data_IF_406723636742
#
_entry.id   IF_406723636742
#
_cell.length_a   1.000
_cell.length_b   1.000
_cell.length_c   1.000
_cell.angle_alpha   90.00
_cell.angle_beta   90.00
_cell.angle_gamma   90.00
#
_symmetry.space_group_name_H-M   'P 1'
#
loop_
_entity.id
_entity.type
_entity.pdbx_description
1 polymer ?
#
# COMPACT_ATOMS: atom_id res chain seq x y z
N UNK A 1 -8.84 7.79 -6.65
CA UNK A 1 -9.59 7.31 -5.33
C UNK A 1 -8.52 7.56 -3.95
N UNK A 2 -7.57 7.93 -4.43
CA UNK A 2 -6.67 7.74 -3.30
C UNK A 2 -6.78 8.70 -2.06
N UNK A 3 -7.68 9.46 -2.59
CA UNK A 3 -7.89 10.50 -1.23
C UNK A 3 -9.45 10.27 -0.61
N UNK A 4 -10.21 8.49 -0.76
CA UNK A 4 -11.16 8.44 -0.39
C UNK A 4 -10.96 7.61 0.66
N UNK A 5 -11.85 8.49 2.00
CA UNK A 5 -11.24 8.41 3.45
C UNK A 5 -12.39 6.98 4.01
N UNK A 6 -12.73 6.44 3.64
CA UNK A 6 -13.17 5.39 4.09
C UNK A 6 -14.80 4.26 2.99
N UNK A 7 -14.82 3.42 3.23
CA UNK A 7 -15.66 2.29 2.77
C UNK A 7 -17.07 3.11 2.03
N UNK A 8 -17.37 4.11 2.99
CA UNK A 8 -19.02 4.50 2.04
C UNK A 8 -18.82 5.67 0.71
N UNK A 9 -17.85 6.34 0.98
CA UNK A 9 -17.46 7.16 -0.51
C UNK A 9 -16.94 6.17 -1.12
N UNK A 10 -15.94 5.15 -1.22
CA UNK A 10 -15.48 3.67 -2.51
C UNK A 10 -17.05 3.30 -3.12
N UNK A 11 -17.87 3.03 -1.84
CA UNK A 11 -18.96 2.58 -2.16
C UNK A 11 -19.76 3.36 -3.46
N UNK A 12 -20.21 4.79 -3.23
CA UNK A 12 -20.69 5.78 -3.72
C UNK A 12 -20.01 5.67 -5.39
N UNK A 13 -19.12 6.08 -5.60
CA UNK A 13 -18.08 6.08 -6.69
C UNK A 13 -18.17 5.02 -7.23
N UNK A 14 -18.09 3.85 -7.07
CA UNK A 14 -18.22 2.54 -7.57
C UNK A 14 -19.32 1.94 -7.94
N UNK A 15 -21.20 1.96 -7.38
CA UNK A 15 -22.30 2.30 -7.88
C UNK A 15 -22.60 3.05 -8.95
N UNK A 16 -21.95 4.20 -9.19
CA UNK A 16 -22.32 5.52 -10.18
C UNK A 16 -21.48 5.24 -11.33
N UNK A 17 -20.53 4.17 -10.85
CA UNK A 17 -19.82 4.00 -12.41
C UNK A 17 -18.94 5.42 -12.66
N UNK A 18 -18.29 5.78 -11.43
CA UNK A 18 -17.43 6.67 -11.87
C UNK A 18 -16.52 7.03 -11.47
N UNK A 19 -15.84 5.67 -11.14
CA UNK A 19 -14.15 4.97 -11.18
C UNK A 19 -13.80 3.86 -11.90
N UNK A 20 -12.93 3.52 -13.00
CA UNK A 20 -12.55 2.56 -13.67
C UNK A 20 -11.21 2.26 -13.15
N UNK A 21 -10.99 2.56 -12.31
CA UNK A 21 -9.51 1.89 -11.34
C UNK A 21 -9.73 2.61 -9.50
N UNK A 22 -9.64 1.18 -9.42
CA UNK A 22 -9.83 1.86 -8.08
C UNK A 22 -8.04 1.64 -6.56
N UNK A 23 -7.87 3.40 -6.88
CA UNK A 23 -6.67 3.38 -6.07
C UNK A 23 -6.64 3.81 -4.84
N UNK A 24 -6.77 2.55 -3.71
CA UNK A 24 -6.74 2.61 -2.49
C UNK A 24 -5.83 2.89 -2.11
N UNK A 25 -5.54 4.06 -0.96
CA UNK A 25 -4.64 4.48 -0.09
C UNK A 25 -4.59 3.93 1.25
N UNK A 26 -3.79 2.86 1.91
CA UNK A 26 -3.85 2.12 3.17
C UNK A 26 -3.58 3.10 4.00
N UNK A 27 -2.97 4.33 4.13
CA UNK A 27 -2.59 5.11 5.18
C UNK A 27 -4.09 5.77 5.16
N UNK A 28 -5.35 6.47 4.32
CA UNK A 28 -6.03 7.04 4.67
C UNK A 28 -7.47 6.03 4.95
N UNK A 29 -7.56 4.93 4.58
CA UNK A 29 -7.98 3.94 5.36
C UNK A 29 -7.99 4.00 6.64
N UNK A 30 -9.65 3.70 7.73
CA UNK A 30 -9.17 3.58 9.13
C UNK A 30 -8.23 2.16 9.52
N UNK A 31 -8.61 1.19 9.03
CA UNK A 31 -8.15 -0.31 8.69
C UNK A 31 -7.67 -1.02 7.96
N UNK A 32 -7.47 -2.00 8.14
CA UNK A 32 -7.40 -3.55 7.70
C UNK A 32 -9.04 -4.12 6.88
N UNK A 33 -9.99 -3.93 7.54
CA UNK A 33 -10.81 -4.25 7.92
C UNK A 33 -11.67 -3.54 6.32
N UNK A 34 -11.71 -2.14 6.35
CA UNK A 34 -12.10 -1.16 5.41
C UNK A 34 -11.74 -1.79 4.36
N UNK A 35 -9.72 -1.37 4.43
CA UNK A 35 -9.48 -1.94 2.87
C UNK A 35 -10.07 -3.34 2.03
N UNK A 36 -9.83 -4.48 2.97
CA UNK A 36 -10.72 -5.71 2.64
C UNK A 36 -11.85 -5.51 2.15
N UNK A 37 -12.75 -4.74 2.50
CA UNK A 37 -13.74 -4.48 2.14
C UNK A 37 -14.43 -3.79 0.86
N UNK A 38 -13.44 -2.79 0.90
CA UNK A 38 -13.25 -1.79 -0.71
C UNK A 38 -12.74 -2.81 -1.80
N UNK A 39 -12.01 -3.88 -1.43
CA UNK A 39 -11.60 -4.84 -2.35
C UNK A 39 -12.58 -5.67 -2.75
N UNK A 40 -13.67 -6.34 -1.93
CA UNK A 40 -14.18 -7.38 -2.27
C UNK A 40 -15.77 -6.05 -2.84
N UNK A 41 -15.60 -5.16 -2.81
CA UNK A 41 -16.38 -4.00 -3.42
C UNK A 41 -16.16 -3.89 -4.96
N UNK A 42 -14.79 -3.66 -4.97
CA UNK A 42 -13.94 -3.57 -6.19
C UNK A 42 -14.52 -4.38 -6.97
N UNK A 43 -14.23 -5.86 -6.82
CA UNK A 43 -14.52 -7.09 -7.41
C UNK A 43 -15.88 -7.18 -7.94
N UNK A 44 -16.72 -6.93 -6.90
CA UNK A 44 -18.08 -7.19 -7.40
C UNK A 44 -18.68 -6.32 -8.24
N UNK A 45 -18.30 -4.67 -8.27
CA UNK A 45 -18.57 -3.65 -9.23
C UNK A 45 -17.09 -4.18 -10.16
N UNK A 46 -17.25 -5.50 -10.49
CA UNK A 46 -15.64 -5.56 -11.76
C UNK A 46 -14.84 -4.28 -12.07
N UNK A 47 -13.91 -3.42 -10.85
CA UNK A 47 -13.46 -2.08 -11.09
C UNK A 47 -12.20 -3.11 -10.72
N UNK A 48 -11.12 -3.07 -11.33
CA UNK A 48 -9.52 -3.10 -10.69
C UNK A 48 -9.07 -1.93 -9.73
N UNK A 49 -8.01 -3.25 -9.45
CA UNK A 49 -7.69 -2.43 -7.94
C UNK A 49 -6.60 -1.99 -8.31
N UNK A 50 -5.74 -1.13 -8.21
CA UNK A 50 -4.18 0.02 -8.12
C UNK A 50 -3.72 0.57 -6.98
N UNK A 51 -3.51 -0.03 -6.15
CA UNK A 51 -3.17 0.73 -4.66
C UNK A 51 -2.09 1.65 -5.50
N UNK A 52 -2.00 2.85 -4.28
CA UNK A 52 -1.55 3.95 -3.86
C UNK A 52 -0.06 3.66 -3.50
N UNK A 53 0.80 3.68 -3.59
CA UNK A 53 2.16 3.50 -2.88
C UNK A 53 3.00 4.80 -3.14
N UNK A 54 2.50 6.07 -3.09
CA UNK A 54 3.28 6.91 -2.81
C UNK A 54 3.97 7.76 -1.91
N UNK A 55 4.11 6.88 -1.06
CA UNK A 55 4.72 7.43 0.42
C UNK A 55 5.73 6.36 1.04
N UNK A 56 6.48 6.83 2.09
CA UNK A 56 7.54 6.49 2.54
C UNK A 56 6.57 4.48 3.60
N UNK A 57 7.19 3.08 3.18
CA UNK A 57 6.80 2.64 3.54
C UNK A 57 5.40 1.62 3.50
N UNK A 58 5.03 2.54 1.94
CA UNK A 58 3.16 1.92 1.36
C UNK A 58 3.81 0.70 0.27
N UNK A 59 5.26 1.06 -0.19
CA UNK A 59 5.27 0.14 -1.50
C UNK A 59 5.62 -1.28 -0.40
N UNK A 60 6.08 -1.31 0.88
CA UNK A 60 6.17 -2.35 1.59
C UNK A 60 5.12 -3.27 2.28
N UNK A 61 4.42 -2.06 2.19
CA UNK A 61 2.83 -2.23 2.40
C UNK A 61 2.01 -3.08 1.63
N UNK A 62 1.79 -2.10 0.90
CA UNK A 62 1.18 -2.55 -0.26
C UNK A 62 0.99 -3.86 -0.83
N UNK A 63 2.07 -4.56 -1.19
CA UNK A 63 2.09 -5.43 -1.77
C UNK A 63 1.79 -6.76 -0.95
N UNK A 64 1.52 -6.50 0.38
CA UNK A 64 0.36 -7.18 1.12
C UNK A 64 -0.95 -7.39 0.41
N UNK A 65 -1.74 -6.05 0.68
CA UNK A 65 -2.87 -5.90 -0.24
C UNK A 65 -2.94 -6.88 -1.45
N UNK A 66 -1.75 -6.53 -2.50
CA UNK A 66 -2.08 -7.22 -3.45
C UNK A 66 -1.66 -8.90 -3.85
N UNK A 67 -0.96 -8.99 -2.68
CA UNK A 67 -1.57 -10.91 -2.72
C UNK A 67 -2.33 -11.21 -2.07
N UNK A 68 -3.25 -10.03 -1.14
CA UNK A 68 -4.30 -10.53 -0.37
C UNK A 68 -5.37 -10.47 -1.73
N UNK A 69 -5.55 -9.39 -2.26
CA UNK A 69 -6.61 -9.34 -3.97
C UNK A 69 -6.35 -10.56 -5.22
N UNK A 70 -4.63 -11.10 -5.11
CA UNK A 70 -4.44 -11.84 -6.05
C UNK A 70 -5.01 -13.04 -5.31
N UNK A 71 -4.58 -13.56 -4.33
CA UNK A 71 -4.98 -15.57 -3.74
C UNK A 71 -6.20 -15.42 -3.40
N UNK A 72 -7.03 -14.70 -2.98
CA UNK A 72 -8.72 -14.49 -1.76
C UNK A 72 -9.48 -13.63 -2.91
N UNK A 73 -9.66 -13.16 -3.58
CA UNK A 73 -10.26 -12.24 -4.38
C UNK A 73 -10.06 -12.44 -5.88
N UNK A 74 -9.35 -12.33 -6.79
CA UNK A 74 -9.49 -12.24 -7.83
C UNK A 74 -8.66 -13.42 -8.79
N UNK A 75 -7.79 -14.03 -8.35
CA UNK A 75 -6.71 -15.15 -8.86
C UNK A 75 -5.79 -14.70 -10.27
N UNK A 76 -5.82 -13.19 -10.54
CA UNK A 76 -5.54 -12.64 -11.73
C UNK A 76 -4.36 -11.87 -11.44
N UNK A 77 -3.02 -11.83 -12.03
CA UNK A 77 -2.07 -11.16 -12.52
C UNK A 77 -2.15 -10.37 -13.16
N UNK A 78 -2.69 -10.53 -14.38
CA UNK A 78 -2.59 -9.81 -15.80
C UNK A 78 -3.62 -8.05 -15.64
N UNK A 79 -3.02 -7.47 -16.07
CA UNK A 79 -3.90 -5.90 -15.68
C UNK A 79 -3.40 -5.97 -14.36
N UNK A 80 -2.84 -5.65 -13.78
CA UNK A 80 -3.09 -5.42 -13.02
C UNK A 80 -1.36 -4.85 -11.94
N UNK A 81 -1.59 -3.42 -11.92
CA UNK A 81 -0.47 -2.40 -11.43
C UNK A 81 -0.70 -1.90 -10.02
N UNK A 82 0.47 -1.64 -9.64
CA UNK A 82 1.05 -0.93 -8.34
C UNK A 82 1.98 -0.02 -8.91
N UNK A 83 1.69 0.97 -7.89
CA UNK A 83 2.21 2.46 -7.82
C UNK A 83 3.93 1.77 -7.08
N UNK A 84 5.08 2.60 -7.65
CA UNK A 84 6.12 2.44 -6.90
C UNK A 84 6.75 3.57 -6.62
N UNK A 85 7.73 3.65 -5.46
CA UNK A 85 8.08 4.67 -5.24
C UNK A 85 9.39 4.48 -4.14
N UNK A 86 10.57 4.48 -4.75
CA UNK A 86 12.01 3.95 -4.00
C UNK A 86 11.95 4.79 -2.71
N UNK A 87 11.42 5.85 -2.24
CA UNK A 87 11.67 7.13 -1.14
C UNK A 87 11.90 6.53 -0.08
N UNK A 88 13.29 6.42 0.43
CA UNK A 88 13.51 6.24 2.16
C UNK A 88 13.53 4.35 1.82
N UNK A 89 13.37 3.41 0.88
CA UNK A 89 13.91 2.06 1.22
C UNK A 89 14.96 1.82 2.01
N UNK A 90 16.01 2.49 1.74
CA UNK A 90 17.35 2.49 2.42
C UNK A 90 17.05 2.71 4.03
N UNK A 91 16.20 2.71 4.61
CA UNK A 91 15.81 2.86 6.50
C UNK A 91 15.19 2.19 6.64
N UNK A 92 14.37 0.86 5.64
CA UNK A 92 13.76 -0.26 5.86
C UNK A 92 14.47 -1.40 6.15
N UNK A 93 14.34 -2.36 7.22
CA UNK A 93 14.75 -3.46 7.06
C UNK A 93 14.66 -4.94 6.10
N UNK A 94 13.55 -4.51 5.74
CA UNK A 94 12.80 -5.40 4.39
C UNK A 94 12.33 -4.78 3.52
N UNK A 95 13.16 -3.62 2.61
CA UNK A 95 12.26 -2.74 1.17
C UNK A 95 11.64 -3.71 0.43
N UNK A 96 10.57 -2.88 -0.45
CA UNK A 96 10.16 -4.07 -1.36
C UNK A 96 11.32 -4.09 -2.24
N UNK A 97 11.02 -5.27 -3.02
CA UNK A 97 11.64 -5.61 -4.30
C UNK A 97 11.10 -5.73 -5.65
N UNK A 98 12.07 -5.33 -6.30
CA UNK A 98 11.42 -5.50 -8.08
C UNK A 98 12.47 -6.23 -8.80
N UNK A 99 11.42 -7.05 -9.45
CA UNK A 99 12.44 -7.83 -11.08
C UNK A 99 11.88 -8.24 -11.57
N UNK A 100 12.41 -7.70 -12.88
CA UNK A 100 11.68 -7.76 -14.48
C UNK A 100 10.32 -6.79 -14.36
N UNK A 101 9.90 -5.60 -13.43
CA UNK A 101 9.01 -4.72 -13.26
C UNK A 101 8.04 -5.57 -12.53
N UNK A 102 8.09 -6.36 -11.69
CA UNK A 102 6.89 -6.85 -10.65
C UNK A 102 7.70 -6.45 -9.24
N UNK A 103 6.83 -6.49 -8.55
CA UNK A 103 6.89 -6.41 -6.68
C UNK A 103 7.31 -8.17 -6.74
N UNK A 104 7.95 -8.53 -6.15
CA UNK A 104 8.68 -9.56 -5.51
C UNK A 104 7.86 -9.97 -4.26
N UNK A 105 7.45 -10.76 -4.26
CA UNK A 105 6.88 -11.83 -2.50
C UNK A 105 7.86 -11.34 -1.38
N UNK A 106 7.80 -10.72 -0.10
CA UNK A 106 8.96 -10.99 0.87
C UNK A 106 8.97 -12.25 1.26
N UNK A 107 10.06 -12.49 1.76
CA UNK A 107 10.72 -13.66 1.87
C UNK A 107 10.61 -13.67 3.58
N UNK A 108 10.52 -12.70 4.35
CA UNK A 108 10.42 -12.39 5.93
C UNK A 108 8.50 -12.67 6.16
N UNK A 109 8.83 -12.94 7.77
CA UNK A 109 7.39 -12.93 7.95
C UNK A 109 7.35 -11.88 8.40
N UNK A 110 6.07 -11.06 8.29
CA UNK A 110 5.50 -9.69 8.88
C UNK A 110 5.18 -8.69 8.02
N UNK A 111 4.66 -7.73 8.32
CA UNK A 111 3.94 -6.45 7.14
C UNK A 111 5.45 -5.60 6.26
N UNK A 112 6.44 -6.07 6.38
CA UNK A 112 8.25 -5.57 6.19
C UNK A 112 8.15 -3.80 6.33
N UNK A 113 7.54 -3.69 7.21
CA UNK A 113 7.16 -2.07 7.72
C UNK A 113 8.11 -1.60 8.52
N UNK A 114 9.19 -2.37 9.30
CA UNK A 114 10.09 -2.48 10.03
C UNK A 114 11.20 -1.33 9.65
N UNK A 115 11.02 -0.55 10.72
CA UNK A 115 12.75 0.46 9.95
C UNK A 115 13.77 0.29 10.63
N UNK A 116 15.21 0.28 10.02
CA UNK A 116 16.18 0.40 11.22
C UNK A 116 16.41 0.92 11.88
N UNK A 117 16.88 0.79 13.59
CA UNK A 117 16.71 1.21 14.37
C UNK A 117 17.87 2.49 14.44
N UNK A 118 18.99 2.41 13.81
CA UNK A 118 19.71 3.19 13.62
C UNK A 118 19.08 4.75 13.25
N UNK A 119 18.24 4.30 12.20
CA UNK A 119 17.56 5.59 10.84
C UNK A 119 16.42 5.85 12.01
N UNK A 120 15.54 5.16 13.05
CA UNK A 120 14.21 5.76 13.75
C UNK A 120 15.24 6.41 14.69
N UNK A 121 17.12 6.12 15.58
CA UNK A 121 17.32 6.56 16.25
C UNK A 121 17.76 8.34 16.08
N UNK A 122 18.14 8.41 14.27
CA UNK A 122 18.95 9.21 13.93
C UNK A 122 17.61 10.42 13.42
N UNK A 123 16.39 9.87 12.58
CA UNK A 123 15.28 10.27 12.26
C UNK A 123 14.11 11.28 13.64
N UNK A 124 13.82 10.44 14.31
CA UNK A 124 13.27 10.82 15.58
C UNK A 124 12.68 11.78 15.94
N UNK A 125 11.64 12.46 15.63
CA UNK A 125 11.70 13.95 15.88
C UNK A 125 10.95 13.98 17.42
N UNK A 126 11.49 15.03 18.23
CA UNK A 126 11.99 16.37 18.01
C UNK A 126 13.94 15.59 18.66
N UNK A 127 13.87 14.49 19.19
CA UNK A 127 14.86 13.98 19.97
C UNK A 127 15.96 13.09 19.04
N UNK A 128 15.69 13.08 17.78
CA UNK A 128 16.69 12.35 16.93
C UNK A 128 18.06 13.42 16.45
N UNK A 129 18.97 12.71 15.99
CA UNK A 129 20.08 13.60 16.16
C UNK A 129 20.02 14.18 15.02
N UNK A 130 19.98 13.58 13.85
CA UNK A 130 19.09 14.73 13.06
C UNK A 130 18.65 16.33 13.40
N UNK A 131 17.99 15.97 14.16
CA UNK A 131 16.76 17.40 14.47
C UNK A 131 17.36 18.73 15.88
N UNK A 132 19.18 17.71 16.54
CA UNK A 132 19.83 18.28 17.35
C UNK A 132 21.31 18.86 16.68
N UNK A 133 21.28 18.72 15.43
CA UNK A 133 22.11 19.56 14.76
C UNK A 133 21.50 20.27 13.70
N UNK A 134 20.38 20.84 13.54
CA UNK A 134 20.41 21.89 12.53
C UNK A 134 18.95 22.40 13.84
#
# INVERSE_FOLDING_TARGET
GEACGGRIMFKQFLESGAMNICQIDSCRLGSINEILTVLLMAHKFKVPVFPHAGGVGLCEYVQHLCMIDYILINGEKDNKFVEYSDQLHEHFIYPCSIQDGNYMPPKDNGYSIEMKQNSVNEFLFPHGEYWRKN
#
